data_IF_118982969959
#
_entry.id   IF_118982969959
#
_cell.length_a   1.000
_cell.length_b   1.000
_cell.length_c   1.000
_cell.angle_alpha   90.00
_cell.angle_beta   90.00
_cell.angle_gamma   90.00
#
_symmetry.space_group_name_H-M   'P 1'
#
loop_
_entity.id
_entity.type
_entity.pdbx_description
1 polymer ?
#
# COMPACT_ATOMS: atom_id res chain seq x y z
N UNK A 1 -86.68 -36.37 -7.15
CA UNK A 1 -87.31 -35.20 -6.34
C UNK A 1 -86.25 -34.57 -5.97
N UNK A 2 -86.95 -33.24 -5.83
CA UNK A 2 -86.22 -31.52 -5.56
C UNK A 2 -85.65 -31.56 -4.24
N UNK A 3 -84.72 -31.08 -4.17
CA UNK A 3 -84.21 -29.88 -3.57
C UNK A 3 -84.11 -29.61 -1.91
N UNK A 4 -83.08 -29.73 -0.84
CA UNK A 4 -82.73 -28.34 -0.40
C UNK A 4 -84.00 -27.98 0.87
N UNK A 5 -82.84 -27.98 2.12
CA UNK A 5 -83.19 -26.60 2.82
C UNK A 5 -82.43 -26.81 4.39
N UNK A 6 -81.79 -25.20 4.44
CA UNK A 6 -81.29 -24.87 5.51
C UNK A 6 -81.71 -24.82 6.70
N UNK A 7 -81.50 -24.72 8.00
CA UNK A 7 -81.89 -24.40 9.13
C UNK A 7 -80.81 -23.17 10.29
N UNK A 8 -81.14 -21.95 10.24
CA UNK A 8 -80.50 -21.14 11.18
C UNK A 8 -80.93 -21.31 12.95
N UNK A 9 -79.89 -21.12 13.66
CA UNK A 9 -80.76 -21.14 15.64
C UNK A 9 -79.27 -19.92 16.05
N UNK A 10 -80.34 -19.65 16.93
CA UNK A 10 -80.23 -18.39 17.87
C UNK A 10 -79.25 -18.60 19.13
N UNK A 11 -79.11 -17.10 19.74
CA UNK A 11 -78.18 -17.08 20.33
C UNK A 11 -78.89 -17.42 22.01
N UNK A 12 -78.73 -17.09 23.38
CA UNK A 12 -78.86 -16.85 24.18
C UNK A 12 -77.58 -16.14 25.22
N UNK A 13 -78.35 -15.04 26.19
CA UNK A 13 -77.90 -14.14 26.92
C UNK A 13 -77.54 -14.70 28.18
N UNK A 14 -76.08 -14.69 29.00
CA UNK A 14 -75.57 -14.63 30.48
C UNK A 14 -75.24 -13.55 30.97
N UNK A 15 -75.33 -13.53 32.49
CA UNK A 15 -75.22 -12.15 32.98
C UNK A 15 -73.93 -11.89 33.75
N UNK A 16 -73.62 -11.13 34.46
CA UNK A 16 -72.55 -10.67 34.66
C UNK A 16 -72.63 -11.00 36.29
N UNK A 17 -71.11 -11.41 36.76
CA UNK A 17 -70.79 -11.55 38.40
C UNK A 17 -69.48 -11.35 38.19
N UNK A 18 -69.16 -9.88 39.11
CA UNK A 18 -67.84 -9.69 39.80
C UNK A 18 -66.94 -10.49 40.76
N UNK A 19 -65.82 -10.51 40.49
CA UNK A 19 -64.98 -10.99 41.24
C UNK A 19 -63.69 -10.04 40.77
N UNK A 20 -63.29 -9.13 42.33
CA UNK A 20 -62.56 -8.30 43.01
C UNK A 20 -60.99 -8.88 42.56
N UNK A 21 -59.72 -8.82 41.54
CA UNK A 21 -58.42 -8.97 41.68
C UNK A 21 -57.80 -7.97 41.97
N UNK A 22 -56.87 -7.77 42.98
CA UNK A 22 -56.63 -6.67 43.73
C UNK A 22 -54.91 -6.87 42.98
N UNK A 23 -55.16 -6.30 42.11
CA UNK A 23 -53.47 -5.82 40.79
C UNK A 23 -52.78 -5.22 41.86
N UNK A 24 -51.43 -5.67 42.18
CA UNK A 24 -50.32 -5.14 43.06
C UNK A 24 -49.04 -3.96 42.32
N UNK A 25 -49.50 -2.81 42.03
CA UNK A 25 -48.68 -1.92 41.27
C UNK A 25 -47.51 -2.13 41.68
N UNK A 26 -46.58 -2.80 40.61
CA UNK A 26 -45.12 -3.04 40.83
C UNK A 26 -45.04 -1.67 39.90
N UNK A 27 -43.85 -0.89 40.95
CA UNK A 27 -43.28 0.17 40.02
C UNK A 27 -41.91 -0.09 39.61
N UNK A 28 -42.04 -0.39 38.20
CA UNK A 28 -40.59 -0.77 37.51
C UNK A 28 -40.13 0.97 37.13
N UNK A 29 -38.97 0.73 37.96
CA UNK A 29 -38.09 1.85 37.60
C UNK A 29 -37.24 1.53 36.54
N UNK A 30 -37.61 2.19 35.54
CA UNK A 30 -37.08 2.16 34.16
C UNK A 30 -35.67 2.44 34.45
N UNK A 31 -34.27 1.40 34.68
CA UNK A 31 -33.02 2.38 34.25
C UNK A 31 -32.80 2.71 32.96
N UNK A 32 -33.29 3.68 32.75
CA UNK A 32 -32.23 4.21 31.35
C UNK A 32 -30.90 3.90 31.49
N UNK A 33 -30.45 3.04 31.05
CA UNK A 33 -28.98 3.32 30.56
C UNK A 33 -28.37 3.75 29.54
N UNK A 34 -27.85 5.26 29.97
CA UNK A 34 -27.51 6.10 29.14
C UNK A 34 -26.57 4.98 28.08
N UNK A 35 -26.58 4.62 26.15
CA UNK A 35 -25.90 4.43 25.77
C UNK A 35 -25.03 6.14 25.81
N UNK A 36 -23.70 5.59 26.32
CA UNK A 36 -22.85 6.17 25.69
C UNK A 36 -22.44 6.47 24.11
N UNK A 37 -22.46 7.51 23.20
CA UNK A 37 -22.41 7.94 22.37
C UNK A 37 -21.36 7.66 22.04
N UNK A 38 -20.54 6.53 21.13
CA UNK A 38 -19.17 6.45 20.69
C UNK A 38 -19.07 7.16 19.68
N UNK A 39 -18.34 8.16 20.25
CA UNK A 39 -18.15 9.48 19.13
C UNK A 39 -17.39 8.50 18.26
N UNK A 40 -17.69 8.14 17.10
CA UNK A 40 -17.24 7.55 16.42
C UNK A 40 -16.52 8.70 15.38
N UNK A 41 -15.09 9.06 16.10
CA UNK A 41 -14.08 10.12 15.60
C UNK A 41 -14.15 9.84 13.88
N UNK A 42 -15.40 10.82 13.42
CA UNK A 42 -14.58 10.78 12.19
C UNK A 42 -13.27 11.08 11.71
N UNK A 43 -12.51 10.20 10.68
CA UNK A 43 -11.23 10.22 10.60
C UNK A 43 -11.06 11.59 9.94
N UNK A 44 -10.67 12.47 9.89
CA UNK A 44 -10.50 13.58 9.12
C UNK A 44 -9.53 13.42 7.94
N UNK A 45 -10.48 13.12 6.58
CA UNK A 45 -10.03 12.53 5.44
C UNK A 45 -8.84 13.93 5.02
N UNK A 46 -7.63 13.09 4.59
CA UNK A 46 -6.70 13.99 3.59
C UNK A 46 -5.88 14.84 4.26
N UNK A 47 -5.22 14.52 6.01
CA UNK A 47 -3.81 15.03 5.84
C UNK A 47 -2.57 14.70 5.09
N UNK A 48 -2.12 15.73 4.51
CA UNK A 48 -0.87 15.61 3.54
C UNK A 48 -0.07 16.25 3.83
N UNK A 49 1.31 16.30 3.31
CA UNK A 49 2.53 16.71 3.74
C UNK A 49 3.04 17.34 2.09
N UNK A 50 3.66 18.75 1.72
CA UNK A 50 4.46 18.12 0.43
C UNK A 50 6.19 18.02 1.04
N UNK A 51 6.98 17.34 0.87
CA UNK A 51 8.35 17.72 1.21
C UNK A 51 9.27 18.42 0.24
N UNK A 52 9.82 18.65 0.48
CA UNK A 52 10.54 19.67 -0.87
C UNK A 52 12.46 19.51 -0.38
N UNK A 53 12.88 18.53 -1.19
CA UNK A 53 14.13 17.97 -1.37
C UNK A 53 15.06 19.95 -1.65
N UNK A 54 15.65 19.89 -1.01
CA UNK A 54 16.74 21.14 -0.83
C UNK A 54 17.48 21.09 -1.71
N UNK A 55 18.25 22.24 -2.25
CA UNK A 55 18.89 22.42 -3.18
C UNK A 55 18.28 22.42 -4.96
N UNK A 56 16.92 21.46 -5.25
CA UNK A 56 16.54 21.14 -6.07
C UNK A 56 14.95 22.12 -6.70
N UNK A 57 14.56 22.78 -5.54
CA UNK A 57 13.44 23.11 -5.55
C UNK A 57 12.40 22.30 -6.17
N UNK A 58 12.85 20.53 -5.85
CA UNK A 58 11.82 20.11 -6.22
C UNK A 58 10.93 19.52 -5.29
N UNK A 59 9.68 18.54 -5.29
CA UNK A 59 8.85 18.63 -4.05
C UNK A 59 7.99 16.80 -4.66
N UNK A 60 7.86 16.55 -3.33
CA UNK A 60 7.04 15.39 -3.63
C UNK A 60 5.92 15.23 -2.32
N UNK A 61 4.55 14.54 -2.52
CA UNK A 61 3.44 14.52 -1.30
C UNK A 61 2.93 13.36 -1.21
N UNK A 62 3.46 13.20 0.34
CA UNK A 62 3.10 12.36 1.24
C UNK A 62 1.52 12.28 1.68
N UNK A 63 1.05 11.30 1.59
CA UNK A 63 -0.61 11.50 2.39
C UNK A 63 -0.42 10.12 3.46
N UNK A 64 -1.24 10.91 4.49
CA UNK A 64 -1.40 9.84 5.47
C UNK A 64 -2.52 9.11 5.74
N UNK A 65 -1.32 8.26 5.88
CA UNK A 65 -2.26 6.40 5.81
C UNK A 65 -2.67 6.64 7.42
N UNK A 66 -3.84 6.24 7.46
CA UNK A 66 -4.00 6.48 9.30
C UNK A 66 -3.95 4.59 9.88
N UNK A 67 -3.46 4.62 11.03
CA UNK A 67 -3.64 3.74 11.82
C UNK A 67 -4.81 2.47 11.94
N UNK A 68 -4.56 1.38 11.89
CA UNK A 68 -5.64 0.35 11.59
C UNK A 68 -5.03 -0.82 11.48
N UNK A 69 -6.60 -1.54 11.75
CA UNK A 69 -6.62 -3.21 11.29
C UNK A 69 -6.91 -3.17 10.15
N UNK A 70 -6.20 -4.14 9.38
CA UNK A 70 -7.43 -4.58 8.32
C UNK A 70 -6.96 -6.35 8.23
N UNK A 71 -7.54 -7.24 7.17
CA UNK A 71 -6.90 -8.25 6.37
C UNK A 71 -6.32 -8.65 5.73
N UNK A 72 -5.45 -8.78 5.95
CA UNK A 72 -4.37 -9.03 4.56
C UNK A 72 -4.86 -10.51 4.33
N UNK A 73 -4.40 -10.29 2.72
CA UNK A 73 -4.56 -11.05 1.85
C UNK A 73 -5.59 -11.81 1.25
N UNK A 74 -6.28 -12.62 0.23
CA UNK A 74 -7.15 -13.05 -0.52
C UNK A 74 -8.19 -13.96 0.31
N UNK A 75 -9.48 -13.88 0.34
CA UNK A 75 -9.99 -14.81 0.20
C UNK A 75 -10.40 -16.22 -0.52
N UNK A 76 -10.45 -17.57 -0.05
CA UNK A 76 -10.10 -18.61 -0.43
C UNK A 76 -10.84 -19.06 -1.78
N UNK A 77 -12.20 -18.25 -2.26
CA UNK A 77 -12.90 -18.20 -3.45
C UNK A 77 -12.71 -16.78 -3.75
N UNK A 78 -11.54 -16.01 -3.95
CA UNK A 78 -11.96 -14.90 -4.27
C UNK A 78 -10.70 -15.40 -6.25
N UNK A 79 -11.99 -15.01 -7.29
CA UNK A 79 -11.53 -15.01 -8.39
C UNK A 79 -9.72 -14.99 -9.01
N UNK A 80 -8.72 -15.75 -9.26
CA UNK A 80 -7.24 -15.52 -9.60
C UNK A 80 -6.76 -15.55 -8.47
N UNK A 81 -7.01 -15.88 -7.21
CA UNK A 81 -5.93 -15.79 -6.45
C UNK A 81 -5.24 -16.82 -6.48
N UNK A 82 -3.66 -16.57 -5.66
CA UNK A 82 -2.94 -17.58 -5.72
C UNK A 82 -2.23 -17.96 -4.56
N UNK A 83 -1.89 -18.80 -4.54
CA UNK A 83 -1.93 -19.99 -3.00
C UNK A 83 -1.05 -19.20 -2.48
N UNK A 84 0.19 -18.53 -2.45
CA UNK A 84 0.88 -17.56 -1.28
C UNK A 84 0.10 -16.04 -0.72
N UNK A 85 -1.24 -16.25 -1.46
CA UNK A 85 -2.37 -15.03 -1.02
C UNK A 85 -2.89 -15.23 0.26
N UNK A 86 -2.51 -16.16 1.49
CA UNK A 86 -3.46 -17.00 2.47
C UNK A 86 -2.09 -17.61 3.33
N UNK A 87 -2.84 -18.34 4.27
CA UNK A 87 -4.35 -17.71 4.82
C UNK A 87 -4.03 -16.36 5.11
N UNK A 88 -6.13 -15.67 4.92
CA UNK A 88 -6.06 -14.35 5.05
C UNK A 88 -5.39 -13.96 6.84
N UNK A 89 -5.05 -13.04 7.08
CA UNK A 89 -4.58 -12.80 8.82
C UNK A 89 -5.35 -11.12 9.29
N UNK A 90 -5.29 -11.23 10.23
CA UNK A 90 -6.06 -9.70 10.58
C UNK A 90 -4.54 -9.31 10.79
N UNK A 91 -4.11 -7.57 10.56
CA UNK A 91 -2.65 -7.14 10.65
C UNK A 91 -3.19 -5.67 10.79
N UNK A 92 -2.90 -5.37 11.88
CA UNK A 92 -2.32 -4.08 12.34
C UNK A 92 -1.66 -3.28 12.00
N UNK A 93 -1.51 -1.90 11.60
CA UNK A 93 -0.62 -1.07 10.99
C UNK A 93 -0.66 0.08 11.66
N UNK A 94 0.20 0.47 12.46
CA UNK A 94 0.58 2.15 12.97
C UNK A 94 0.42 2.84 11.73
N UNK A 95 0.17 4.20 12.14
CA UNK A 95 -0.14 5.28 10.79
C UNK A 95 1.52 5.61 10.49
N UNK A 96 1.42 6.51 9.12
CA UNK A 96 2.69 5.81 8.61
C UNK A 96 2.18 7.37 7.52
N UNK A 97 3.50 7.90 6.84
CA UNK A 97 3.10 8.69 5.47
C UNK A 97 3.34 7.73 4.33
N UNK A 98 2.42 7.94 3.34
CA UNK A 98 3.28 7.27 2.00
C UNK A 98 3.20 8.48 0.75
N UNK A 99 3.74 7.90 -0.23
CA UNK A 99 3.81 8.87 -1.23
C UNK A 99 2.73 8.80 -2.28
N UNK A 100 2.22 10.02 -2.68
CA UNK A 100 1.01 10.11 -2.98
C UNK A 100 0.79 9.43 -4.34
N UNK A 101 2.18 9.56 -5.04
CA UNK A 101 2.52 9.01 -6.55
C UNK A 101 3.51 7.88 -6.01
N UNK A 102 3.77 7.01 -7.45
CA UNK A 102 5.61 6.53 -7.23
C UNK A 102 6.45 7.73 -7.20
N UNK A 103 7.71 7.19 -6.79
CA UNK A 103 9.08 8.16 -7.31
C UNK A 103 9.32 8.41 -8.47
N UNK A 104 9.46 9.27 -8.97
CA UNK A 104 9.48 9.79 -10.42
C UNK A 104 10.65 9.91 -11.26
N UNK A 105 11.18 9.73 -11.87
CA UNK A 105 12.48 9.97 -12.58
C UNK A 105 12.99 11.42 -12.14
N UNK A 106 12.00 12.74 -12.29
CA UNK A 106 12.41 13.90 -11.83
C UNK A 106 13.35 13.84 -10.87
N UNK A 107 12.96 13.14 -9.33
CA UNK A 107 13.28 12.88 -8.38
C UNK A 107 14.53 12.14 -8.10
N UNK A 108 14.16 10.59 -8.78
CA UNK A 108 15.38 9.90 -8.65
C UNK A 108 16.82 9.96 -9.54
N UNK A 109 16.24 10.79 -10.65
CA UNK A 109 17.48 11.53 -11.17
C UNK A 109 18.73 12.16 -10.61
N UNK A 110 17.75 13.16 -9.34
CA UNK A 110 19.26 13.52 -8.33
C UNK A 110 19.80 12.85 -8.01
N UNK A 111 19.45 11.78 -7.24
CA UNK A 111 20.50 10.79 -6.75
C UNK A 111 21.09 10.61 -7.94
N UNK A 112 20.65 9.70 -8.77
CA UNK A 112 21.68 9.32 -9.78
C UNK A 112 22.53 9.63 -10.96
N UNK A 113 22.28 11.09 -11.43
CA UNK A 113 23.01 11.48 -12.17
C UNK A 113 24.15 12.72 -11.51
N UNK A 114 24.35 12.06 -10.24
CA UNK A 114 25.45 12.71 -9.54
C UNK A 114 25.75 14.27 -9.61
N UNK A 115 24.88 15.10 -10.10
CA UNK A 115 24.18 16.76 -9.83
C UNK A 115 24.72 17.15 -8.60
N UNK A 116 26.29 16.65 -8.53
CA UNK A 116 27.25 17.52 -7.32
C UNK A 116 27.19 19.32 -7.48
N UNK A 117 27.07 19.96 -8.57
CA UNK A 117 26.99 21.38 -8.06
C UNK A 117 25.76 21.63 -7.62
N UNK A 118 24.74 20.99 -7.74
CA UNK A 118 23.66 21.20 -6.99
C UNK A 118 23.94 21.46 -5.49
N UNK A 119 24.34 20.10 -5.38
CA UNK A 119 24.48 20.04 -3.83
C UNK A 119 25.74 21.22 -2.90
N UNK A 120 26.51 21.51 -3.53
CA UNK A 120 27.34 22.72 -2.99
C UNK A 120 26.65 23.66 -1.94
N UNK A 121 25.39 24.08 -2.03
CA UNK A 121 25.52 25.07 -1.39
C UNK A 121 24.70 24.39 0.01
N UNK A 122 24.36 22.88 0.30
CA UNK A 122 24.48 22.33 1.75
C UNK A 122 25.80 22.49 2.70
N UNK A 123 25.21 22.49 3.76
CA UNK A 123 25.70 22.56 4.87
C UNK A 123 27.21 21.20 4.78
N UNK A 124 28.45 21.71 5.47
CA UNK A 124 29.63 20.80 5.20
C UNK A 124 28.83 19.14 5.89
N UNK A 125 28.04 19.20 6.90
CA UNK A 125 28.03 18.02 7.59
C UNK A 125 27.07 17.22 6.78
N UNK A 126 26.38 17.58 6.14
CA UNK A 126 25.00 17.11 4.88
C UNK A 126 25.86 16.89 3.87
N UNK A 127 26.31 17.42 3.22
CA UNK A 127 27.06 17.51 2.02
C UNK A 127 28.43 15.99 2.43
N UNK A 128 29.01 15.83 3.14
CA UNK A 128 29.98 14.71 3.61
C UNK A 128 29.18 13.82 4.28
N UNK A 129 27.99 14.03 4.68
CA UNK A 129 26.69 12.76 4.66
C UNK A 129 26.70 11.77 3.17
N UNK A 130 25.93 13.01 2.60
CA UNK A 130 25.50 12.57 1.07
C UNK A 130 26.56 12.14 0.15
N UNK A 131 27.69 12.70 0.58
CA UNK A 131 28.98 12.24 0.26
C UNK A 131 29.81 10.54 0.37
N UNK A 132 29.66 10.50 1.68
CA UNK A 132 29.43 8.93 2.29
C UNK A 132 28.45 7.64 1.43
N UNK A 133 26.93 8.29 0.68
CA UNK A 133 26.39 7.38 0.12
C UNK A 133 27.06 7.22 -1.13
N UNK A 134 27.20 5.78 -1.28
CA UNK A 134 27.14 5.50 -2.68
C UNK A 134 26.55 5.54 -3.87
N UNK A 135 26.67 6.15 -4.87
CA UNK A 135 25.54 6.76 -5.85
C UNK A 135 25.89 5.29 -6.83
N UNK A 136 24.26 5.17 -8.17
CA UNK A 136 24.44 3.95 -9.18
C UNK A 136 25.45 3.78 -10.04
N UNK A 137 26.15 3.13 -10.11
CA UNK A 137 26.49 3.69 -11.65
C UNK A 137 26.48 3.46 -13.15
N UNK A 138 26.50 3.89 -14.07
CA UNK A 138 25.94 4.29 -14.52
C UNK A 138 25.48 2.98 -15.88
N UNK A 139 23.94 3.24 -15.90
CA UNK A 139 23.33 1.67 -16.47
C UNK A 139 23.81 1.75 -17.95
N UNK A 140 23.63 0.29 -18.17
CA UNK A 140 23.99 -0.22 -19.75
C UNK A 140 22.68 0.55 -21.01
N UNK A 141 21.80 0.02 -20.45
CA UNK A 141 20.79 1.17 -21.18
C UNK A 141 20.05 2.15 -20.54
N UNK A 142 19.36 2.69 -21.08
CA UNK A 142 18.68 3.69 -20.88
C UNK A 142 17.45 3.15 -20.11
N UNK A 143 17.36 3.83 -18.67
CA UNK A 143 16.51 2.55 -17.51
C UNK A 143 14.67 3.26 -17.84
N UNK A 144 14.41 3.76 -18.55
CA UNK A 144 13.08 4.55 -18.70
C UNK A 144 12.42 3.84 -20.28
N UNK A 145 13.66 3.08 -20.82
CA UNK A 145 13.16 2.28 -22.15
C UNK A 145 12.63 3.12 -23.36
N UNK A 146 12.64 4.49 -23.07
CA UNK A 146 12.12 5.56 -23.80
C UNK A 146 10.56 5.53 -23.69
N UNK A 147 10.00 4.88 -22.58
CA UNK A 147 8.68 4.96 -22.38
C UNK A 147 8.62 6.43 -21.73
N UNK A 148 9.64 7.04 -21.25
CA UNK A 148 9.04 8.67 -20.70
C UNK A 148 9.66 8.96 -19.65
N UNK A 149 10.23 9.94 -19.05
CA UNK A 149 10.59 10.61 -17.97
C UNK A 149 10.05 11.98 -17.59
N UNK A 150 10.77 12.67 -16.66
CA UNK A 150 10.13 13.53 -16.01
C UNK A 150 9.46 12.83 -14.59
N UNK A 151 7.64 13.53 -15.05
CA UNK A 151 6.45 12.97 -14.27
C UNK A 151 6.51 11.69 -14.31
N UNK A 152 7.32 10.63 -14.88
CA UNK A 152 6.57 9.15 -15.22
C UNK A 152 7.65 8.40 -14.28
N UNK A 153 6.83 7.50 -13.34
CA UNK A 153 7.51 6.44 -12.62
C UNK A 153 9.41 5.84 -13.02
N UNK A 154 9.92 6.38 -12.06
CA UNK A 154 11.13 5.68 -12.35
C UNK A 154 11.34 4.41 -11.48
N UNK A 155 11.57 3.75 -12.67
CA UNK A 155 11.96 1.88 -12.73
C UNK A 155 13.19 1.68 -13.06
N UNK A 156 13.86 0.59 -13.11
CA UNK A 156 14.51 -0.74 -13.31
C UNK A 156 15.43 -0.18 -12.43
N UNK A 157 15.50 0.26 -11.55
CA UNK A 157 16.38 0.09 -10.42
C UNK A 157 15.97 -1.05 -9.35
N UNK A 158 16.77 -1.86 -8.80
CA UNK A 158 17.16 -2.98 -7.68
C UNK A 158 16.50 -2.43 -6.44
N UNK A 159 16.05 -3.45 -5.36
CA UNK A 159 15.67 -3.31 -4.18
C UNK A 159 16.61 -3.01 -3.57
N UNK A 160 17.57 -2.89 -3.76
CA UNK A 160 19.24 -2.33 -3.15
C UNK A 160 19.49 -0.52 -3.66
N UNK A 161 19.43 -0.63 -4.50
CA UNK A 161 19.17 0.96 -5.59
C UNK A 161 18.47 1.49 -4.95
N UNK A 162 16.81 1.30 -4.44
CA UNK A 162 15.93 1.88 -4.08
C UNK A 162 16.25 2.15 -2.77
N UNK A 163 16.21 1.30 -1.61
CA UNK A 163 16.82 1.53 -0.39
C UNK A 163 18.15 2.49 -0.21
N UNK A 164 19.07 2.75 -0.89
CA UNK A 164 20.17 3.71 -1.20
C UNK A 164 19.71 4.55 -1.46
N UNK A 165 18.65 4.68 -2.73
CA UNK A 165 17.82 6.23 -2.78
C UNK A 165 16.95 6.56 -1.28
N UNK A 166 16.04 5.50 -0.49
CA UNK A 166 15.92 6.04 0.34
C UNK A 166 17.20 6.63 1.76
N UNK A 167 17.86 6.10 1.69
CA UNK A 167 19.06 6.51 2.74
C UNK A 167 19.01 8.14 2.55
N UNK A 168 19.71 8.53 1.08
CA UNK A 168 19.82 9.53 0.60
C UNK A 168 18.96 10.63 0.64
N UNK A 169 18.39 10.35 0.68
CA UNK A 169 17.07 11.42 0.63
C UNK A 169 16.50 11.54 2.20
N UNK A 170 16.53 10.57 3.16
CA UNK A 170 16.56 10.93 4.36
C UNK A 170 17.70 11.54 5.20
N UNK A 171 19.08 11.45 4.63
CA UNK A 171 19.46 12.75 4.82
C UNK A 171 19.85 13.86 4.13
N UNK A 172 19.30 13.97 3.00
CA UNK A 172 19.01 15.73 2.63
C UNK A 172 17.72 16.20 2.84
N UNK A 173 16.92 15.42 3.29
CA UNK A 173 15.66 16.15 3.95
C UNK A 173 15.62 16.33 5.26
N UNK A 174 16.01 15.32 5.98
CA UNK A 174 16.78 15.57 7.21
C UNK A 174 15.30 14.37 8.13
N UNK A 175 14.00 13.88 7.36
CA UNK A 175 13.32 13.18 7.50
C UNK A 175 13.79 11.94 7.39
N UNK A 176 13.20 10.52 7.90
CA UNK A 176 13.68 9.12 7.68
C UNK A 176 12.59 8.59 6.59
N UNK A 177 13.04 8.17 5.46
CA UNK A 177 12.17 7.54 4.46
C UNK A 177 12.87 6.52 4.14
N UNK A 178 11.77 4.92 3.85
CA UNK A 178 12.16 3.72 3.74
C UNK A 178 11.22 3.38 2.25
N UNK A 179 11.41 1.83 1.53
CA UNK A 179 10.19 1.34 1.00
C UNK A 179 9.09 1.42 2.17
N UNK A 180 8.00 0.87 1.36
CA UNK A 180 7.00 0.34 2.52
C UNK A 180 7.04 -1.43 2.85
N UNK A 181 6.45 -1.98 4.04
CA UNK A 181 6.59 -2.88 4.02
C UNK A 181 5.40 -3.72 3.50
N UNK A 182 5.65 -5.23 2.79
CA UNK A 182 4.46 -5.61 2.25
C UNK A 182 2.83 -5.41 2.70
N UNK A 183 3.13 -5.77 4.00
CA UNK A 183 1.32 -4.93 4.76
C UNK A 183 1.11 -3.49 4.63
N UNK A 184 1.95 -2.75 4.68
CA UNK A 184 1.92 -1.53 4.58
C UNK A 184 1.02 -1.39 3.22
N UNK A 185 2.00 -1.97 2.24
CA UNK A 185 1.79 -1.60 0.97
C UNK A 185 0.01 -2.34 0.37
N UNK A 186 -0.39 -3.20 1.10
CA UNK A 186 -1.56 -4.21 0.64
C UNK A 186 -2.75 -2.98 1.80
N UNK A 187 -2.33 -2.81 2.89
CA UNK A 187 -3.07 -1.61 3.60
C UNK A 187 -3.54 -0.53 2.66
N UNK A 188 -2.15 -0.02 2.61
CA UNK A 188 -2.67 1.56 1.65
C UNK A 188 -3.30 1.44 0.46
N UNK A 189 -2.60 0.37 -0.15
CA UNK A 189 -3.70 -0.06 -1.29
C UNK A 189 -5.48 -0.21 -1.20
N UNK A 190 -5.93 -1.26 -0.31
CA UNK A 190 -6.80 -1.27 -0.06
C UNK A 190 -7.99 -0.12 0.68
N UNK A 191 -6.82 0.94 1.21
CA UNK A 191 -7.87 1.95 1.25
C UNK A 191 -8.76 2.07 2.30
N UNK A 192 -8.85 0.71 3.07
CA UNK A 192 -10.15 0.53 4.29
C UNK A 192 -11.55 -0.36 3.24
N UNK A 193 -10.86 -0.93 2.30
CA UNK A 193 -11.90 -2.41 1.58
C UNK A 193 -11.42 -3.51 1.74
N UNK A 194 -12.40 -4.31 1.97
CA UNK A 194 -12.33 -5.78 1.21
C UNK A 194 -12.22 -6.62 0.43
N UNK A 195 -12.61 -5.65 -0.85
CA UNK A 195 -12.31 -6.27 -1.96
C UNK A 195 -11.32 -6.64 -2.79
N UNK A 196 -11.65 -6.71 -4.01
CA UNK A 196 -10.36 -7.57 -5.09
C UNK A 196 -9.35 -5.97 -5.11
N UNK A 197 -9.51 -4.97 -5.00
CA UNK A 197 -8.94 -3.70 -5.33
C UNK A 197 -9.23 -2.82 -4.28
N UNK A 198 -8.89 -1.65 -4.29
CA UNK A 198 -8.94 -0.28 -3.58
C UNK A 198 -10.67 0.32 -3.62
N UNK A 199 -11.03 0.05 -4.94
CA UNK A 199 -12.01 0.93 -5.19
C UNK A 199 -13.37 -0.05 -5.55
N UNK A 200 -13.24 -1.51 -5.67
CA UNK A 200 -13.84 -2.43 -5.07
C UNK A 200 -13.54 -4.06 -6.23
N UNK A 201 -14.71 -4.29 -6.74
CA UNK A 201 -14.41 -5.68 -7.53
C UNK A 201 -15.06 -5.91 -8.56
N UNK A 202 -14.64 -5.02 -9.46
CA UNK A 202 -15.46 -4.46 -10.75
C UNK A 202 -14.19 -4.38 -11.52
N UNK A 203 -13.98 -5.33 -12.70
CA UNK A 203 -12.60 -5.43 -13.87
C UNK A 203 -12.88 -4.09 -14.61
N UNK A 204 -14.10 -3.70 -15.18
CA UNK A 204 -14.88 -2.81 -15.79
C UNK A 204 -14.52 -1.31 -15.27
N UNK A 205 -14.25 -1.29 -14.28
CA UNK A 205 -14.12 0.21 -13.48
C UNK A 205 -12.53 0.18 -13.31
N UNK A 206 -11.99 -0.84 -13.55
CA UNK A 206 -10.40 -1.12 -13.58
C UNK A 206 -9.62 0.22 -14.07
N UNK A 207 -10.11 0.72 -15.36
CA UNK A 207 -9.16 1.64 -16.66
C UNK A 207 -9.39 2.75 -15.90
N UNK A 208 -10.33 3.29 -15.33
CA UNK A 208 -10.50 4.32 -14.47
C UNK A 208 -9.44 4.76 -13.26
N UNK A 209 -8.84 3.46 -12.64
CA UNK A 209 -7.61 3.39 -11.34
C UNK A 209 -6.70 3.14 -11.79
N UNK A 210 -6.03 2.54 -13.15
CA UNK A 210 -5.10 1.58 -13.37
C UNK A 210 -4.65 1.82 -14.95
N UNK A 211 -3.35 2.29 -14.89
CA UNK A 211 -2.96 1.95 -16.20
C UNK A 211 -1.96 0.44 -16.33
N UNK A 212 -2.71 -0.18 -16.94
CA UNK A 212 -2.45 -1.74 -17.60
C UNK A 212 -2.68 -2.33 -18.84
N UNK A 213 -2.24 -3.79 -18.80
CA UNK A 213 -2.06 -4.50 -20.36
C UNK A 213 -2.88 -3.93 -21.09
N UNK A 214 -4.46 -3.73 -20.97
CA UNK A 214 -5.60 -3.51 -21.98
C UNK A 214 -5.26 -1.60 -22.04
N UNK A 215 -4.62 -0.69 -21.34
CA UNK A 215 -5.02 0.41 -21.84
C UNK A 215 -3.68 1.14 -22.02
N UNK A 216 -2.60 0.43 -21.77
CA UNK A 216 -0.79 1.06 -21.48
C UNK A 216 -0.78 1.49 -22.58
N UNK A 217 -1.12 0.71 -23.92
CA UNK A 217 -0.63 0.79 -25.09
C UNK A 217 0.96 0.26 -24.94
N UNK A 218 1.42 -0.37 -24.24
CA UNK A 218 2.53 -1.27 -24.37
C UNK A 218 3.61 -0.33 -23.54
N UNK A 219 3.37 0.79 -22.50
CA UNK A 219 4.03 1.60 -21.71
C UNK A 219 3.25 1.92 -20.12
N UNK A 220 3.90 2.16 -19.37
CA UNK A 220 3.55 2.93 -18.09
C UNK A 220 3.56 4.73 -18.55
N UNK A 221 2.04 5.04 -17.62
CA UNK A 221 2.18 6.60 -18.10
C UNK A 221 3.31 7.66 -16.84
N UNK A 222 2.70 8.90 -17.01
CA UNK A 222 2.74 9.63 -15.55
C UNK A 222 1.70 9.54 -14.71
N UNK A 223 2.56 9.56 -13.87
CA UNK A 223 1.87 9.10 -12.11
C UNK A 223 0.66 9.92 -12.27
N UNK A 224 -0.03 9.41 -11.45
CA UNK A 224 -1.79 10.54 -11.29
C UNK A 224 -2.39 10.35 -12.62
N UNK A 225 -2.29 9.48 -13.25
CA UNK A 225 -2.68 10.04 -15.03
C UNK A 225 -4.62 8.81 -14.57
N UNK A 226 -4.54 8.60 -13.06
CA UNK A 226 -5.98 7.61 -12.97
C UNK A 226 -6.21 7.93 -11.86
N UNK A 227 -7.38 8.04 -11.15
CA UNK A 227 -8.00 8.19 -10.02
C UNK A 227 -7.71 7.70 -8.72
N UNK A 228 -7.81 8.50 -7.46
CA UNK A 228 -7.04 7.89 -6.81
C UNK A 228 -8.05 6.93 -5.82
N UNK A 229 -7.37 6.18 -4.92
CA UNK A 229 -7.90 5.21 -3.58
C UNK A 229 -8.54 6.34 -2.42
N UNK A 230 -9.90 5.48 -1.71
CA UNK A 230 -10.50 6.85 -1.23
C UNK A 230 -9.18 7.68 -0.07
N UNK A 231 -7.86 6.92 0.02
CA UNK A 231 -7.13 7.77 0.65
C UNK A 231 -6.08 8.87 0.00
N UNK A 232 -6.51 9.11 -1.55
CA UNK A 232 -5.88 9.90 -2.29
C UNK A 232 -4.33 9.09 -2.70
N UNK A 233 -4.01 7.60 -2.49
CA UNK A 233 -2.88 7.43 -3.12
C UNK A 233 -3.41 6.62 -4.58
N UNK A 234 -2.38 7.41 -5.30
CA UNK A 234 -2.81 7.34 -7.28
C UNK A 234 -2.15 6.05 -7.64
N UNK A 235 -2.21 5.02 -8.49
CA UNK A 235 -1.80 4.07 -9.23
C UNK A 235 -1.13 2.62 -8.45
N UNK A 236 -2.05 2.63 -7.10
CA UNK A 236 -2.00 1.26 -6.22
C UNK A 236 -2.09 0.02 -7.31
N UNK A 237 -2.89 0.29 -8.65
CA UNK A 237 -3.16 -0.80 -9.15
C UNK A 237 -2.21 -0.86 -10.54
N UNK A 238 -1.37 -0.59 -10.50
CA UNK A 238 -0.81 -0.62 -12.14
C UNK A 238 -0.37 0.28 -12.21
N UNK A 239 0.27 0.55 -13.89
CA UNK A 239 1.13 1.97 -14.01
C UNK A 239 2.70 0.94 -13.70
N UNK A 240 3.20 1.11 -12.82
CA UNK A 240 4.56 0.07 -12.27
C UNK A 240 4.00 -0.31 -10.86
N UNK A 241 5.07 -1.74 -11.04
CA UNK A 241 4.93 -2.60 -9.70
C UNK A 241 5.59 -1.97 -9.15
N UNK A 242 5.70 -1.76 -7.31
CA UNK A 242 6.30 -1.68 -6.40
C UNK A 242 7.42 -2.36 -5.50
N UNK A 243 9.02 -1.91 -5.04
CA UNK A 243 9.46 -2.82 -4.39
C UNK A 243 8.75 -2.54 -2.67
N UNK A 244 9.35 -3.65 -1.86
CA UNK A 244 9.12 -3.57 -0.36
C UNK A 244 9.58 -4.03 0.27
N UNK A 245 10.24 -3.89 1.39
CA UNK A 245 11.30 -4.67 2.21
C UNK A 245 11.33 -5.86 2.37
N UNK A 246 10.41 -6.70 2.22
CA UNK A 246 9.68 -7.62 2.67
C UNK A 246 11.00 -8.83 2.05
N UNK A 247 11.48 -10.16 1.96
CA UNK A 247 11.16 -11.04 1.61
C UNK A 247 10.81 -11.66 1.12
N UNK A 248 10.35 -12.16 0.04
CA UNK A 248 9.12 -13.39 -0.32
C UNK A 248 9.11 -14.50 0.02
N UNK A 249 8.78 -15.17 1.26
CA UNK A 249 7.66 -16.24 1.23
C UNK A 249 6.72 -16.28 1.32
N UNK A 250 6.62 -17.57 0.42
CA UNK A 250 4.92 -17.97 0.24
C UNK A 250 4.08 -18.50 1.19
N UNK A 251 4.77 -19.06 2.27
CA UNK A 251 4.08 -19.42 3.36
C UNK A 251 3.92 -18.45 4.54
N UNK A 252 4.67 -17.58 4.10
CA UNK A 252 4.88 -16.59 5.26
C UNK A 252 3.53 -15.99 6.11
N UNK A 253 2.70 -15.68 5.07
CA UNK A 253 1.25 -15.07 5.90
C UNK A 253 0.24 -16.29 7.20
N UNK A 254 0.98 -17.34 7.11
CA UNK A 254 0.16 -18.09 8.89
C UNK A 254 1.57 -17.56 10.12
N UNK A 255 2.53 -17.37 10.01
CA UNK A 255 3.44 -17.10 10.77
C UNK A 255 4.03 -15.38 10.92
N UNK A 256 3.41 -14.94 10.34
CA UNK A 256 3.81 -12.91 9.88
C UNK A 256 3.74 -12.82 12.21
N UNK A 257 4.17 -11.59 12.26
CA UNK A 257 3.82 -10.67 13.37
C UNK A 257 2.07 -10.23 12.91
N UNK A 258 1.32 -9.96 14.33
CA UNK A 258 -0.11 -9.00 14.32
C UNK A 258 0.00 -7.68 13.98
N UNK A 259 1.26 -6.71 14.53
CA UNK A 259 1.30 -5.86 14.48
C UNK A 259 3.08 -5.49 13.64
N UNK A 260 2.70 -4.36 12.50
CA UNK A 260 3.64 -4.05 12.09
C UNK A 260 4.40 -5.41 10.59
N UNK A 261 3.65 -5.88 10.92
CA UNK A 261 4.61 -6.88 10.36
C UNK A 261 5.46 -6.98 8.71
N UNK A 262 6.84 -7.31 9.69
CA UNK A 262 7.87 -6.82 8.36
C UNK A 262 8.45 -8.45 8.07
N UNK A 263 8.82 -8.95 7.03
CA UNK A 263 9.60 -10.57 6.69
C UNK A 263 10.82 -9.61 6.08
N UNK A 264 11.87 -9.91 7.36
CA UNK A 264 13.10 -9.41 7.53
C UNK A 264 14.06 -10.05 6.30
N UNK A 265 14.51 -9.78 5.37
CA UNK A 265 15.81 -10.43 4.35
C UNK A 265 16.62 -11.33 5.12
N UNK A 266 16.87 -12.32 4.82
CA UNK A 266 17.69 -13.12 5.01
C UNK A 266 19.05 -13.35 3.53
N UNK A 267 17.96 -13.40 2.58
CA UNK A 267 18.82 -13.11 1.06
C UNK A 267 18.79 -12.30 0.38
N UNK A 268 19.35 -11.94 -0.82
CA UNK A 268 19.38 -11.02 -1.69
C UNK A 268 17.71 -10.87 -2.41
N UNK A 269 17.99 -12.13 -2.83
CA UNK A 269 16.42 -12.22 -3.59
C UNK A 269 15.83 -13.61 -2.83
N UNK A 270 14.80 -14.05 -3.20
CA UNK A 270 13.34 -12.82 -3.76
C UNK A 270 13.12 -12.02 -2.54
N UNK A 271 12.86 -10.67 -3.12
CA UNK A 271 12.37 -9.68 -2.23
C UNK A 271 10.61 -9.63 -2.99
N UNK A 272 9.55 -9.14 -2.20
CA UNK A 272 8.08 -8.68 -2.71
C UNK A 272 8.19 -8.02 -3.48
N UNK A 273 7.33 -7.78 -4.64
CA UNK A 273 6.88 -6.74 -5.06
C UNK A 273 5.11 -6.68 -5.32
N UNK A 274 4.74 -5.05 -5.16
CA UNK A 274 3.41 -5.66 -5.50
C UNK A 274 2.62 -4.82 -6.41
N UNK A 275 1.12 -4.78 -6.45
CA UNK A 275 0.51 -3.36 -7.35
C UNK A 275 0.02 -3.44 -8.65
N UNK A 276 1.58 -4.64 -9.40
CA UNK A 276 0.82 -4.99 -11.36
C UNK A 276 1.37 -3.93 -11.82
N UNK A 277 1.58 -3.93 -13.31
CA UNK A 277 2.28 -3.02 -14.29
C UNK A 277 1.57 -2.69 -14.96
N UNK A 278 1.64 -1.70 -15.95
CA UNK A 278 1.49 -0.97 -17.61
C UNK A 278 1.60 -2.98 -18.28
N UNK A 279 2.19 -3.77 -18.03
CA UNK A 279 2.22 -5.24 -18.58
C UNK A 279 1.17 -5.79 -18.31
N UNK A 280 0.79 -6.33 -16.91
CA UNK A 280 -0.18 -6.80 -16.51
C UNK A 280 -1.18 -6.58 -16.52
N UNK A 281 -2.22 -8.27 -16.73
CA UNK A 281 -3.47 -8.67 -16.59
C UNK A 281 -3.92 -7.82 -15.29
N UNK A 282 -5.60 -7.93 -14.95
CA UNK A 282 -6.12 -7.53 -14.24
C UNK A 282 -6.23 -8.17 -13.17
N UNK A 283 -6.04 -9.70 -13.24
CA UNK A 283 -5.92 -10.82 -11.93
C UNK A 283 -4.08 -9.97 -11.14
N UNK A 284 -3.40 -9.13 -11.53
CA UNK A 284 -2.10 -8.91 -11.33
C UNK A 284 -2.10 -7.70 -10.55
N UNK A 285 -3.06 -6.95 -10.47
CA UNK A 285 -3.52 -5.47 -9.98
C UNK A 285 -4.29 -5.78 -8.67
N UNK A 286 -4.64 -6.73 -8.48
CA UNK A 286 -5.22 -7.12 -7.02
C UNK A 286 -4.30 -6.37 -5.93
N UNK A 287 -5.13 -6.07 -5.07
CA UNK A 287 -4.69 -6.15 -3.31
C UNK A 287 -3.51 -6.70 -3.18
N UNK A 288 -4.32 -7.68 -3.24
CA UNK A 288 -3.52 -9.24 -2.80
C UNK A 288 -2.31 -9.99 -3.25
N UNK A 289 -2.51 -9.24 -4.65
CA UNK A 289 -1.71 -9.95 -6.10
C UNK A 289 0.05 -9.49 -5.34
N UNK A 290 1.05 -10.79 -5.17
CA UNK A 290 2.27 -10.55 -4.78
C UNK A 290 3.12 -11.20 -6.15
N UNK A 291 3.87 -10.83 -6.13
CA UNK A 291 4.94 -11.25 -7.34
C UNK A 291 6.50 -11.53 -6.39
N UNK A 292 7.09 -12.35 -7.07
CA UNK A 292 8.61 -13.01 -6.07
C UNK A 292 9.45 -12.23 -7.37
N UNK A 293 10.06 -11.36 -6.77
CA UNK A 293 11.34 -10.61 -7.37
C UNK A 293 12.60 -12.07 -7.96
N UNK A 294 13.32 -11.92 -9.26
CA UNK A 294 14.50 -13.27 -9.66
C UNK A 294 15.87 -12.27 -9.63
N UNK A 295 16.80 -12.95 -9.70
CA UNK A 295 18.05 -12.83 -10.62
C UNK A 295 17.89 -12.54 -11.95
N UNK A 296 16.82 -13.24 -12.65
CA UNK A 296 16.52 -12.80 -13.82
C UNK A 296 16.62 -12.32 -14.15
N UNK A 297 15.82 -10.70 -13.29
CA UNK A 297 15.50 -9.37 -13.95
C UNK A 297 17.02 -8.75 -14.38
N UNK A 298 17.73 -9.13 -14.26
CA UNK A 298 19.03 -8.17 -14.92
C UNK A 298 19.52 -9.24 -15.64
N UNK A 299 19.14 -9.84 -16.59
CA UNK A 299 19.39 -11.17 -17.25
C UNK A 299 20.33 -10.84 -18.80
N UNK A 300 19.53 -9.54 -19.00
CA UNK A 300 20.53 -8.56 -20.69
C UNK A 300 21.43 -7.84 -19.86
N UNK A 301 21.36 -7.65 -18.70
CA UNK A 301 22.85 -7.00 -18.12
C UNK A 301 24.18 -7.92 -19.00
N UNK A 302 25.15 -7.03 -19.76
CA UNK A 302 26.25 -7.73 -20.47
C UNK A 302 27.52 -7.41 -19.08
N UNK A 303 27.38 -6.94 -18.22
CA UNK A 303 28.61 -5.98 -17.01
C UNK A 303 28.62 -7.87 -16.66
N UNK A 304 30.08 -8.01 -16.12
CA UNK A 304 30.35 -8.63 -15.66
C UNK A 304 31.46 -8.10 -14.04
N UNK A 305 30.86 -8.60 -12.89
CA UNK A 305 29.58 -8.96 -12.51
C UNK A 305 28.31 -8.16 -13.17
N UNK A 306 27.37 -8.83 -12.87
CA UNK A 306 26.46 -7.77 -12.96
C UNK A 306 25.67 -6.47 -12.14
N UNK A 307 25.33 -5.57 -12.56
CA UNK A 307 25.07 -4.49 -11.84
C UNK A 307 24.11 -4.82 -10.40
N UNK A 308 24.28 -4.85 -9.52
CA UNK A 308 23.72 -4.35 -8.26
C UNK A 308 22.56 -3.52 -8.06
N UNK A 309 22.94 -2.48 -8.85
CA UNK A 309 22.07 -1.38 -9.30
C UNK A 309 20.85 -1.27 -9.99
N UNK A 310 21.31 -1.87 -11.16
CA UNK A 310 20.14 -1.68 -12.18
C UNK A 310 19.56 -3.41 -12.30
N UNK A 311 18.33 -3.57 -12.73
CA UNK A 311 17.98 -4.55 -13.21
C UNK A 311 17.29 -4.06 -14.65
N UNK A 312 18.12 -4.46 -15.79
CA UNK A 312 17.67 -4.58 -17.13
C UNK A 312 16.24 -4.89 -17.43
N UNK A 313 16.05 -6.20 -17.06
CA UNK A 313 14.86 -7.01 -17.46
C UNK A 313 13.48 -6.59 -16.42
N UNK A 314 13.59 -5.42 -15.68
CA UNK A 314 12.22 -4.96 -14.88
C UNK A 314 12.27 -3.70 -14.97
N UNK A 315 11.80 -2.99 -15.98
CA UNK A 315 10.98 -2.19 -16.45
C UNK A 315 9.86 -1.59 -16.40
N UNK A 316 9.75 -2.09 -15.43
CA UNK A 316 8.03 -2.80 -15.03
C UNK A 316 7.94 -2.16 -13.69
N UNK A 317 9.37 -2.09 -13.16
CA UNK A 317 9.24 -2.30 -11.43
C UNK A 317 10.04 -0.90 -11.47
N UNK A 318 9.21 0.09 -9.84
CA UNK A 318 9.59 1.27 -9.38
C UNK A 318 9.47 0.92 -8.38
N UNK A 319 9.53 2.22 -7.56
CA UNK A 319 9.20 2.65 -6.06
C UNK A 319 8.22 3.39 -5.86
N UNK A 320 8.06 3.36 -4.39
CA UNK A 320 7.14 4.39 -3.79
C UNK A 320 7.62 4.39 -2.01
N UNK A 321 7.82 5.91 -1.58
CA UNK A 321 8.04 5.94 -0.37
C UNK A 321 6.99 6.22 0.67
N UNK A 322 8.04 5.93 1.86
CA UNK A 322 7.07 5.77 3.20
C UNK A 322 7.98 5.99 4.42
N UNK A 323 7.34 7.04 5.25
CA UNK A 323 8.42 7.61 6.14
C UNK A 323 6.67 7.46 7.64
N UNK A 324 7.29 6.80 8.42
CA UNK A 324 6.66 6.54 9.71
C UNK A 324 6.53 8.16 10.45
N UNK A 325 5.05 7.66 11.18
CA UNK A 325 4.36 9.20 11.35
C UNK A 325 5.03 9.37 12.33
N UNK A 326 5.38 8.73 13.36
CA UNK A 326 6.65 8.90 14.66
C UNK A 326 7.58 8.69 14.19
N UNK A 327 9.05 9.58 13.39
CA UNK A 327 10.43 9.56 13.17
C UNK A 327 11.17 8.56 14.38
N UNK A 328 11.97 7.29 13.84
CA UNK A 328 12.65 6.81 14.74
C UNK A 328 13.98 7.68 15.36
N UNK A 329 14.62 7.69 15.73
CA UNK A 329 15.26 7.80 17.01
C UNK A 329 16.64 7.95 15.72
N UNK A 330 17.96 8.24 15.79
CA UNK A 330 19.25 8.39 15.17
C UNK A 330 19.59 6.88 14.95
N UNK A 331 19.79 6.22 16.20
CA UNK A 331 20.06 5.15 16.86
C UNK A 331 19.13 3.53 15.74
N UNK A 332 17.78 3.83 15.80
CA UNK A 332 16.91 3.09 15.24
C UNK A 332 17.47 2.97 13.60
N UNK A 333 17.64 4.30 12.93
CA UNK A 333 17.64 4.66 12.08
C UNK A 333 19.11 3.99 11.45
N UNK A 334 20.17 4.10 12.31
CA UNK A 334 21.45 3.48 11.99
C UNK A 334 21.64 1.89 12.37
N UNK A 335 20.73 1.16 12.92
CA UNK A 335 20.14 -0.17 12.93
C UNK A 335 19.58 -0.55 11.53
N UNK A 336 18.73 0.24 11.10
CA UNK A 336 17.90 0.05 10.10
C UNK A 336 18.54 -0.15 9.26
N UNK A 337 19.27 1.06 8.87
CA UNK A 337 20.50 0.79 7.48
C UNK A 337 21.60 -0.31 7.35
N UNK A 338 22.41 -0.60 8.62
CA UNK A 338 23.13 -1.44 8.77
C UNK A 338 22.58 -3.26 8.42
N UNK A 339 21.18 -3.26 9.11
CA UNK A 339 20.15 -4.30 8.34
C UNK A 339 19.99 -4.32 6.98
N UNK A 340 19.74 -3.05 5.76
CA UNK A 340 18.95 -3.46 5.17
C UNK A 340 20.02 -2.88 4.26
N UNK A 341 20.89 -2.66 4.38
CA UNK A 341 22.41 -2.09 3.38
C UNK A 341 23.28 -3.15 3.64
N UNK A 342 23.45 -3.74 4.85
CA UNK A 342 24.82 -4.39 5.47
C UNK A 342 25.91 -3.70 5.39
N UNK A 343 25.63 -2.40 6.03
CA UNK A 343 26.68 -1.71 6.37
C UNK A 343 27.75 -1.38 7.69
N UNK A 344 27.81 -2.96 7.78
CA UNK A 344 28.70 -3.91 9.23
C UNK A 344 29.94 -3.46 9.51
#
# INVERSE_FOLDING_TARGET
MATRALKTTRFPSFIFSICIIIVGFYSCKSTVSTVEKVEVKEISANESFTETIPVANLTFDMVLVPEGDFIMGSPANEMNRKEDEGPQKKVMVDAFWMGKYEVTWRIFELFFKQNQPLFDSLEADKLSAIDAITRPSPPYEDPSYGMGKDDFPAVSMSAYSALVFCKWLSEITGRFYRLPTEAEWEYAARAGSATKYGFGDSEEELAKYAVYYKNSNSKYAKVGSKLPNKWGLHDMHGNVAEWTLDEYKADTYAAMDEKNPWIIPTVFHPRVIRGGSWDDDAEGLRSAARMASSVKLQKRDPQIPKSFWWFTDSNFVGMRLVSPKEQPSQEEQKKFWQMVLDEG
#
